data_IF_030119476676
#
_entry.id   IF_030119476676
#
_cell.length_a   1.000
_cell.length_b   1.000
_cell.length_c   1.000
_cell.angle_alpha   90.00
_cell.angle_beta   90.00
_cell.angle_gamma   90.00
#
_symmetry.space_group_name_H-M   'P 1'
#
loop_
_entity.id
_entity.type
_entity.pdbx_description
1 polymer ?
#
# COMPACT_ATOMS: atom_id res chain seq x y z
N UNK A 1 -13.83 -4.69 -4.57
CA UNK A 1 -12.66 -4.19 -3.76
C UNK A 1 -11.44 -4.80 -3.40
N UNK A 2 -10.36 -3.94 -3.24
CA UNK A 2 -9.27 -4.46 -3.49
C UNK A 2 -8.31 -4.11 -2.41
N UNK A 3 -7.10 -4.30 -2.86
CA UNK A 3 -6.15 -4.16 -1.49
C UNK A 3 -4.58 -3.89 -2.26
N UNK A 4 -4.00 -3.07 -1.65
CA UNK A 4 -2.33 -2.55 -2.05
C UNK A 4 -1.80 -2.92 -0.92
N UNK A 5 -0.95 -3.78 -0.65
CA UNK A 5 -0.14 -4.24 0.12
C UNK A 5 1.59 -3.29 -0.12
N UNK A 6 1.78 -2.26 0.76
CA UNK A 6 3.30 -1.65 1.19
C UNK A 6 3.91 -2.42 1.76
N UNK A 7 5.46 -2.17 1.48
CA UNK A 7 6.56 -2.52 2.08
C UNK A 7 7.51 -1.60 2.31
N UNK A 8 8.30 -1.78 3.28
CA UNK A 8 9.56 -1.29 3.36
C UNK A 8 9.22 -0.05 3.80
N UNK A 9 8.31 0.48 4.83
CA UNK A 9 7.47 1.54 4.72
C UNK A 9 9.02 2.10 6.23
N UNK A 10 9.31 4.36 6.06
CA UNK A 10 9.83 4.51 7.45
C UNK A 10 9.01 4.20 8.37
N UNK A 11 9.68 4.23 9.21
CA UNK A 11 9.24 3.86 10.78
C UNK A 11 8.30 4.73 11.43
N UNK A 12 8.63 5.63 10.94
CA UNK A 12 7.83 7.53 11.86
C UNK A 12 6.91 7.47 10.55
N UNK A 13 6.08 6.79 9.42
CA UNK A 13 5.59 7.19 8.63
C UNK A 13 4.07 6.92 9.33
N UNK A 14 3.12 7.84 8.98
CA UNK A 14 1.74 8.09 9.45
C UNK A 14 0.78 7.43 8.36
N UNK A 15 -0.41 7.37 9.19
CA UNK A 15 -1.58 6.98 7.44
C UNK A 15 -2.03 7.93 6.92
N UNK A 16 -1.50 9.43 7.34
CA UNK A 16 -2.52 10.36 6.57
C UNK A 16 -0.87 10.76 5.29
N UNK A 17 0.09 10.05 5.82
CA UNK A 17 1.52 10.59 4.74
C UNK A 17 0.96 9.77 4.03
N UNK A 18 0.81 7.90 4.25
CA UNK A 18 0.27 7.24 3.14
C UNK A 18 -0.79 7.66 2.03
N UNK A 19 -1.96 8.21 2.69
CA UNK A 19 -2.76 8.24 2.38
C UNK A 19 -2.44 9.49 1.19
N UNK A 20 -1.79 9.78 1.50
CA UNK A 20 -1.41 11.27 0.64
C UNK A 20 -0.63 10.94 -0.63
N UNK A 21 0.73 10.02 -0.15
CA UNK A 21 1.16 10.03 -1.71
C UNK A 21 0.93 9.02 -2.32
N UNK A 22 -0.56 7.83 -1.90
CA UNK A 22 -1.39 7.47 -2.69
C UNK A 22 -2.09 8.45 -3.86
N UNK A 23 -2.36 9.70 -3.30
CA UNK A 23 -3.52 10.50 -3.88
C UNK A 23 -2.51 11.18 -4.63
N UNK A 24 -0.95 11.30 -4.67
CA UNK A 24 -0.25 11.43 -5.10
C UNK A 24 0.30 11.15 -6.50
N UNK A 25 -0.03 9.57 -6.62
CA UNK A 25 0.55 9.13 -6.99
C UNK A 25 -0.78 8.38 -8.35
N UNK A 26 -1.46 9.34 -8.08
CA UNK A 26 -3.15 8.78 -8.69
C UNK A 26 -4.04 7.80 -8.17
N UNK A 27 -3.81 7.71 -7.07
CA UNK A 27 -4.83 6.31 -6.75
C UNK A 27 -5.90 6.97 -6.07
N UNK A 28 -7.27 6.25 -5.74
CA UNK A 28 -8.38 6.91 -5.56
C UNK A 28 -8.35 7.06 -3.87
N UNK A 29 -9.23 7.46 -3.07
CA UNK A 29 -8.77 7.83 -1.82
C UNK A 29 -9.04 5.84 -1.43
N UNK A 30 -8.32 5.92 -0.65
CA UNK A 30 -8.57 4.56 0.58
C UNK A 30 -9.69 4.92 1.47
N UNK A 31 -9.92 3.48 1.53
CA UNK A 31 -11.17 3.45 2.85
C UNK A 31 -10.59 3.24 4.12
N UNK A 32 -9.49 2.24 4.04
CA UNK A 32 -8.61 2.05 5.45
C UNK A 32 -7.12 1.35 5.18
N UNK A 33 -6.68 1.32 6.13
CA UNK A 33 -5.03 1.20 5.90
C UNK A 33 -4.67 0.38 7.25
N UNK A 34 -4.35 -0.77 7.31
CA UNK A 34 -4.15 -1.47 8.43
C UNK A 34 -2.67 -1.77 8.62
N UNK A 35 -2.39 -1.46 9.33
CA UNK A 35 -0.49 -1.47 9.50
C UNK A 35 -0.03 -2.95 9.77
N UNK A 36 1.12 -2.93 9.60
CA UNK A 36 1.43 -4.27 9.43
C UNK A 36 3.22 -4.16 10.32
N UNK A 37 3.14 -4.32 11.86
CA UNK A 37 4.30 -3.95 12.20
C UNK A 37 5.15 -5.41 11.53
N UNK A 38 6.76 -4.59 11.57
CA UNK A 38 7.71 -5.63 11.19
C UNK A 38 8.09 -6.49 12.25
N UNK A 39 8.00 -7.44 11.93
CA UNK A 39 8.37 -8.23 12.87
C UNK A 39 9.65 -8.69 12.66
N UNK A 40 10.23 -8.37 13.13
CA UNK A 40 12.04 -8.26 12.77
C UNK A 40 11.88 -7.61 11.36
N UNK A 41 12.00 -7.41 10.46
CA UNK A 41 11.80 -6.96 9.02
C UNK A 41 10.89 -5.20 9.41
N UNK A 42 10.99 -4.62 7.98
CA UNK A 42 10.22 -3.41 8.09
C UNK A 42 8.67 -3.55 7.82
N UNK A 43 8.63 -2.18 8.52
CA UNK A 43 7.09 -2.36 8.74
C UNK A 43 6.41 -2.15 7.70
N UNK A 44 4.97 -2.49 7.24
CA UNK A 44 4.59 -2.56 5.88
C UNK A 44 2.73 -1.96 6.42
N UNK A 45 2.06 -2.02 5.14
CA UNK A 45 0.57 -1.57 5.60
C UNK A 45 -0.27 -2.36 4.62
N UNK A 46 -1.13 -2.65 4.90
CA UNK A 46 -2.38 -3.53 3.76
C UNK A 46 -3.35 -2.05 3.59
N UNK A 47 -3.75 -1.60 2.43
CA UNK A 47 -4.40 -0.02 2.26
C UNK A 47 -5.50 -0.88 1.02
N UNK A 48 -6.74 -0.55 1.80
CA UNK A 48 -8.38 -1.27 1.24
C UNK A 48 -9.02 -0.22 0.46
N UNK A 49 -9.27 -0.44 -0.66
CA UNK A 49 -9.60 0.17 -1.65
C UNK A 49 -11.31 -0.91 -2.21
N UNK A 50 -12.44 0.20 -1.20
CA UNK A 50 -13.66 -0.45 -1.65
C UNK A 50 -14.25 -0.58 -2.65
N UNK A 51 -14.00 0.44 -3.59
CA UNK A 51 -14.65 1.16 -5.21
C UNK A 51 -13.80 1.15 -6.13
N UNK A 52 -12.33 -0.09 -5.96
CA UNK A 52 -11.86 -0.35 -6.84
C UNK A 52 -11.49 -1.72 -7.13
N UNK A 53 -11.35 -1.88 -8.63
CA UNK A 53 -11.49 -3.47 -8.77
C UNK A 53 -9.36 -3.53 -8.84
N UNK A 54 -9.53 -4.99 -8.63
CA UNK A 54 -7.91 -5.20 -8.34
C UNK A 54 -7.11 -4.79 -9.69
N UNK A 55 -7.72 -4.70 -10.92
CA UNK A 55 -7.45 -4.45 -11.80
C UNK A 55 -6.62 -2.92 -12.14
N UNK A 56 -7.75 -1.55 -11.53
CA UNK A 56 -7.34 -1.09 -11.70
C UNK A 56 -6.12 -0.57 -10.64
N UNK A 57 -6.24 -1.74 -9.30
CA UNK A 57 -5.08 -1.65 -8.59
C UNK A 57 -3.77 -1.48 -9.29
N UNK A 58 -3.88 -3.09 -10.02
CA UNK A 58 -2.96 -3.24 -10.70
C UNK A 58 -2.49 -1.76 -11.96
N UNK A 59 -2.83 -1.68 -12.48
CA UNK A 59 -2.69 -0.23 -13.16
C UNK A 59 -1.68 0.89 -12.73
N UNK A 60 -2.30 0.93 -11.39
CA UNK A 60 -1.68 2.08 -10.88
C UNK A 60 -0.21 1.19 -10.00
N UNK A 61 -0.32 0.18 -9.74
CA UNK A 61 0.82 -0.31 -8.74
C UNK A 61 2.18 0.18 -9.26
N UNK A 62 2.43 0.56 -10.33
CA UNK A 62 3.93 0.71 -10.62
C UNK A 62 4.37 1.94 -10.38
N UNK A 63 3.11 2.81 -10.58
CA UNK A 63 3.66 4.07 -10.17
C UNK A 63 4.17 4.64 -8.55
N UNK A 64 3.67 3.72 -8.02
CA UNK A 64 4.27 4.33 -5.98
C UNK A 64 5.14 2.88 -5.99
N UNK A 65 5.22 2.01 -6.81
CA UNK A 65 6.13 1.30 -6.65
C UNK A 65 7.79 1.45 -6.86
N UNK A 66 8.45 1.33 -5.82
CA UNK A 66 9.91 1.48 -6.36
C UNK A 66 10.07 3.49 -5.55
N UNK A 67 9.20 4.04 -4.93
CA UNK A 67 9.47 5.50 -4.59
C UNK A 67 9.81 5.31 -3.61
N UNK A 68 10.98 6.32 -3.76
CA UNK A 68 12.27 6.77 -2.32
C UNK A 68 11.57 7.22 -1.85
N UNK A 69 11.27 7.15 -0.46
CA UNK A 69 10.91 8.20 0.81
C UNK A 69 11.49 7.57 1.66
N UNK A 70 12.12 9.12 2.39
CA UNK A 70 12.67 9.02 3.68
C UNK A 70 14.00 8.24 3.67
N UNK A 71 14.86 7.99 2.55
CA UNK A 71 16.07 7.16 2.32
C UNK A 71 15.56 5.51 2.53
N UNK A 72 14.12 5.34 1.49
CA UNK A 72 13.45 4.15 1.99
C UNK A 72 13.02 3.72 0.52
N UNK A 73 12.99 2.95 -0.16
CA UNK A 73 12.24 2.71 -1.52
C UNK A 73 11.07 1.60 -0.93
N UNK A 74 9.81 2.15 -1.71
CA UNK A 74 8.93 1.39 -1.12
C UNK A 74 8.54 0.09 -2.18
N UNK A 75 8.51 -0.49 -1.83
CA UNK A 75 7.37 -1.85 -2.33
C UNK A 75 6.18 -2.11 -2.27
N UNK A 76 5.38 -1.73 -3.49
CA UNK A 76 3.92 -1.73 -3.76
C UNK A 76 3.20 -3.28 -4.41
N UNK A 77 2.76 -4.35 -3.82
CA UNK A 77 2.30 -5.11 -4.68
C UNK A 77 0.56 -5.58 -4.42
N UNK A 78 -0.11 -5.71 -5.67
CA UNK A 78 -1.89 -5.81 -5.02
C UNK A 78 -1.71 -7.41 -4.55
N UNK A 79 -2.35 -7.17 -3.45
CA UNK A 79 -2.78 -7.98 -2.94
C UNK A 79 -3.94 -8.94 -3.66
N UNK A 80 -3.34 -10.32 -3.28
CA UNK A 80 -4.85 -11.28 -3.87
C UNK A 80 -5.89 -11.05 -3.38
N UNK A 81 -7.62 -11.38 -4.11
CA UNK A 81 -8.43 -10.92 -3.04
C UNK A 81 -8.41 -11.85 -1.76
N UNK A 82 -9.56 -11.94 -1.20
CA UNK A 82 -9.30 -13.14 0.42
C UNK A 82 -9.02 -14.04 -0.04
N UNK A 83 -8.29 -14.70 0.29
CA UNK A 83 -7.64 -16.08 0.45
C UNK A 83 -7.91 -16.79 1.45
N UNK A 84 -8.50 -18.04 1.29
CA UNK A 84 -9.17 -18.94 1.87
C UNK A 84 -7.37 -19.61 2.57
N UNK A 85 -6.25 -19.60 2.22
CA UNK A 85 -5.66 -20.40 2.79
C UNK A 85 -4.81 -20.07 2.75
N UNK A 86 -4.94 -19.71 3.24
CA UNK A 86 -3.81 -19.47 3.19
C UNK A 86 -3.47 -19.91 3.71
#
# INVERSE_FOLDING_TARGET
MASLWLTNLPDDVTDDEIAGWLEKYGFPRCDEIARVPGDGTRPGAVVTFTDVDEEVLRRLQPRIDGVFVRNRTLRAQVAPPARPES
#
